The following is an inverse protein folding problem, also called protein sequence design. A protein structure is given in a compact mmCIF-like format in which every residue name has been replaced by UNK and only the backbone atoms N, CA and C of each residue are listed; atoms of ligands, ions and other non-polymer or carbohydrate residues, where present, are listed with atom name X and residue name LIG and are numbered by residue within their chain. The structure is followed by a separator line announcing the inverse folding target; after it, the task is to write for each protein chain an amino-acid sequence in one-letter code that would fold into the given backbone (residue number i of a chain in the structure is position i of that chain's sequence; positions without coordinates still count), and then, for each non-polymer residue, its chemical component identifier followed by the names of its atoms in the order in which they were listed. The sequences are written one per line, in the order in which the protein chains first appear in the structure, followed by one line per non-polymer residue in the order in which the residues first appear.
data_IF_838390662541
#
_entry.id   IF_838390662541
#
_cell.length_a   1.000
_cell.length_b   1.000
_cell.length_c   1.000
_cell.angle_alpha   90.00
_cell.angle_beta   90.00
_cell.angle_gamma   90.00
#
_symmetry.space_group_name_H-M   'P 1'
#
loop_
_entity.id
_entity.type
_entity.pdbx_description
1 polymer ?
#
# COMPACT_ATOMS: atom_id res chain seq x y z
N UNK A 1 -6.21 -14.05 26.60
CA UNK A 1 -6.65 -13.98 25.04
C UNK A 1 -5.49 -14.24 24.08
N UNK A 2 -4.80 -14.57 23.59
CA UNK A 2 -4.01 -14.50 22.31
C UNK A 2 -4.69 -14.11 21.38
N UNK A 3 -4.46 -12.54 21.26
CA UNK A 3 -4.89 -11.90 20.18
C UNK A 3 -3.54 -11.93 18.98
N UNK A 4 -3.66 -12.47 18.23
CA UNK A 4 -2.67 -12.73 17.29
C UNK A 4 -2.21 -11.71 16.57
N UNK A 5 -0.56 -11.43 16.65
CA UNK A 5 0.18 -10.42 16.62
C UNK A 5 -0.32 -9.45 15.25
N UNK A 6 -0.86 -9.86 13.98
CA UNK A 6 -0.99 -8.94 12.97
C UNK A 6 -2.59 -8.20 13.06
N UNK A 7 -3.01 -8.98 13.96
CA UNK A 7 -4.62 -8.05 14.51
C UNK A 7 -3.86 -6.29 15.14
N UNK A 8 -3.00 -6.26 16.23
CA UNK A 8 -2.16 -5.19 16.63
C UNK A 8 -1.99 -4.28 15.68
N UNK A 9 -2.04 -4.29 14.42
CA UNK A 9 -1.70 -3.64 13.10
C UNK A 9 -2.97 -2.99 12.52
N UNK A 10 -3.78 -3.47 13.00
CA UNK A 10 -5.40 -2.91 12.87
C UNK A 10 -6.17 -3.95 11.45
N UNK A 11 -7.58 -3.63 11.08
CA UNK A 11 -7.98 -4.42 10.66
C UNK A 11 -8.87 -3.07 9.30
N UNK A 12 -9.37 -3.11 8.76
CA UNK A 12 -10.38 -2.51 7.84
C UNK A 12 -11.81 -2.98 7.27
N UNK A 13 -12.79 -2.49 8.12
CA UNK A 13 -14.39 -2.84 7.47
C UNK A 13 -14.58 -2.26 6.55
N UNK A 14 -15.49 -2.82 5.40
CA UNK A 14 -15.85 -2.03 4.73
C UNK A 14 -17.61 -2.45 4.83
N UNK A 15 -18.27 -1.28 4.32
CA UNK A 15 -19.52 -0.87 4.83
C UNK A 15 -20.27 -0.83 3.06
N UNK A 16 -20.15 -1.72 2.36
CA UNK A 16 -21.17 -1.52 1.23
C UNK A 16 -22.25 -0.48 1.06
N UNK A 17 -23.11 -0.90 1.80
CA UNK A 17 -24.69 -0.41 2.06
C UNK A 17 -24.66 1.16 2.30
N UNK A 18 -23.82 1.66 3.22
CA UNK A 18 -23.34 2.82 4.12
C UNK A 18 -22.91 3.72 3.01
N UNK A 19 -23.09 5.32 3.38
CA UNK A 19 -23.24 6.32 2.62
C UNK A 19 -21.49 6.86 2.59
N UNK A 20 -20.98 7.28 1.71
CA UNK A 20 -19.47 8.20 1.35
C UNK A 20 -18.72 8.47 2.44
N UNK A 21 -18.02 8.36 3.22
CA UNK A 21 -17.30 8.79 4.59
C UNK A 21 -17.72 7.86 5.72
N UNK A 22 -18.88 6.60 5.65
CA UNK A 22 -19.04 5.98 6.67
C UNK A 22 -18.87 4.38 5.89
N UNK A 23 -19.09 4.24 4.76
CA UNK A 23 -18.64 2.91 3.91
C UNK A 23 -17.66 2.41 4.38
N UNK A 24 -16.24 2.74 5.29
CA UNK A 24 -15.06 2.61 5.58
C UNK A 24 -14.61 2.65 6.90
N UNK A 25 -13.99 2.06 7.48
CA UNK A 25 -13.50 2.37 9.25
C UNK A 25 -11.92 1.35 9.17
N UNK A 26 -11.52 2.13 9.39
CA UNK A 26 -9.64 1.89 9.33
C UNK A 26 -9.60 1.29 11.55
N UNK A 27 -9.39 0.56 12.02
CA UNK A 27 -9.35 0.27 13.48
C UNK A 27 -7.64 0.56 13.86
N UNK A 28 -6.48 0.68 12.52
CA UNK A 28 -5.11 0.81 13.10
C UNK A 28 -5.39 2.04 14.27
N UNK A 29 -4.19 1.77 15.04
CA UNK A 29 -3.96 2.54 16.11
C UNK A 29 -2.56 3.13 15.46
N UNK A 30 -2.18 4.26 16.56
CA UNK A 30 -0.43 4.68 16.09
C UNK A 30 0.59 3.98 17.06
N UNK A 31 0.52 2.85 17.16
CA UNK A 31 1.27 1.76 17.80
C UNK A 31 2.78 1.84 17.73
N UNK A 32 3.20 2.76 16.39
CA UNK A 32 4.65 2.75 16.70
C UNK A 32 5.06 3.61 17.83
N UNK A 33 4.21 4.29 18.03
CA UNK A 33 4.64 5.35 19.66
C UNK A 33 5.26 4.48 20.48
N UNK A 34 4.44 3.50 20.39
CA UNK A 34 4.68 2.28 21.81
C UNK A 34 5.23 1.46 21.77
N UNK A 35 5.78 0.72 20.62
CA UNK A 35 6.29 -0.24 20.68
C UNK A 35 7.94 0.09 19.84
N UNK A 36 8.42 2.18 19.74
CA UNK A 36 9.21 2.54 20.07
C UNK A 36 9.77 3.03 21.57
N UNK A 37 8.40 3.06 22.33
CA UNK A 37 8.99 3.96 23.52
C UNK A 37 10.25 3.38 24.27
N UNK A 38 11.09 4.51 24.40
CA UNK A 38 12.46 4.56 25.07
C UNK A 38 13.46 3.41 24.53
N UNK A 39 13.25 2.67 23.52
CA UNK A 39 14.14 1.52 22.79
C UNK A 39 15.41 2.15 22.70
N UNK A 40 16.44 1.36 22.50
CA UNK A 40 17.75 1.55 21.93
C UNK A 40 17.34 1.74 20.31
N UNK A 41 17.82 2.75 19.92
CA UNK A 41 17.60 3.91 18.54
C UNK A 41 17.98 2.69 17.13
N UNK A 42 18.91 1.61 17.90
CA UNK A 42 19.59 0.33 16.87
C UNK A 42 18.38 -0.57 17.25
N UNK A 43 17.52 -0.47 18.00
CA UNK A 43 16.36 -1.95 17.87
C UNK A 43 15.47 -1.39 16.92
N UNK A 44 15.13 0.37 16.96
CA UNK A 44 13.77 0.53 16.11
C UNK A 44 13.73 -0.02 14.85
N UNK A 45 14.63 -0.22 14.00
CA UNK A 45 14.50 -0.62 12.69
C UNK A 45 13.87 -1.99 12.96
N UNK A 46 13.96 -2.89 13.92
CA UNK A 46 13.43 -4.11 13.81
C UNK A 46 12.94 -4.22 14.33
N UNK A 47 12.00 -3.36 15.53
CA UNK A 47 11.09 -3.77 15.90
C UNK A 47 9.76 -2.83 15.10
N UNK A 48 10.00 -2.02 14.23
CA UNK A 48 9.35 -1.56 13.39
C UNK A 48 8.80 -2.42 12.22
N UNK A 49 9.88 -3.10 11.86
CA UNK A 49 9.98 -4.42 10.73
C UNK A 49 8.77 -5.49 11.20
N UNK A 50 8.83 -5.78 12.50
CA UNK A 50 8.11 -7.04 13.67
C UNK A 50 6.35 -6.54 13.27
N UNK A 51 6.22 -5.29 13.78
CA UNK A 51 5.15 -4.24 13.87
C UNK A 51 4.47 -4.36 12.56
N UNK A 52 5.06 -4.27 11.69
CA UNK A 52 4.27 -4.15 10.49
C UNK A 52 4.82 -5.15 9.60
N UNK A 53 4.31 -6.11 9.69
CA UNK A 53 5.14 -7.87 9.22
C UNK A 53 5.37 -7.66 7.20
N UNK A 54 3.92 -7.42 6.82
CA UNK A 54 3.47 -7.30 5.23
C UNK A 54 4.62 -6.28 4.69
N UNK A 55 5.39 -5.40 5.63
CA UNK A 55 5.75 -4.09 4.56
C UNK A 55 6.91 -3.84 5.42
N UNK A 56 7.74 -5.39 6.06
CA UNK A 56 8.68 -4.96 7.48
C UNK A 56 10.38 -4.46 6.77
N UNK A 57 10.56 -4.61 5.82
CA UNK A 57 11.96 -3.92 5.33
C UNK A 57 11.67 -2.90 4.90
N UNK A 58 10.23 -2.51 4.44
CA UNK A 58 9.76 -0.77 3.98
C UNK A 58 10.09 -0.23 4.97
N UNK A 59 9.69 -0.60 6.03
CA UNK A 59 9.78 0.39 7.35
C UNK A 59 10.98 0.27 8.12
N UNK A 60 11.82 -1.02 7.99
CA UNK A 60 13.34 -0.98 8.39
C UNK A 60 14.07 0.06 7.51
N UNK A 61 14.26 0.36 6.11
CA UNK A 61 14.56 0.99 5.56
C UNK A 61 14.23 2.99 5.67
N UNK A 62 13.04 2.70 6.32
CA UNK A 62 12.40 3.65 6.02
C UNK A 62 13.13 4.26 7.73
N UNK A 63 13.92 3.70 8.93
CA UNK A 63 13.39 3.83 10.46
C UNK A 63 15.23 4.07 10.18
N UNK A 64 15.94 3.35 8.96
CA UNK A 64 17.45 3.48 9.00
C UNK A 64 17.78 4.83 8.73
N UNK A 65 17.24 5.36 7.70
CA UNK A 65 17.13 6.80 6.84
C UNK A 65 16.74 7.43 7.69
N UNK A 66 15.67 7.87 8.70
CA UNK A 66 15.98 8.56 9.43
C UNK A 66 16.59 9.02 10.59
N UNK A 67 17.20 7.42 11.23
CA UNK A 67 18.36 7.88 12.21
C UNK A 67 19.58 8.25 11.54
N UNK A 68 19.72 7.58 10.58
CA UNK A 68 20.96 8.00 10.14
C UNK A 68 20.67 9.56 9.47
N UNK A 69 20.19 9.93 9.29
CA UNK A 69 20.00 11.55 9.06
C UNK A 69 20.33 12.18 10.49
N UNK A 70 20.03 11.84 11.72
CA UNK A 70 20.21 12.26 13.17
C UNK A 70 21.56 11.83 13.44
N UNK A 71 22.37 10.67 13.36
CA UNK A 71 23.45 9.76 13.62
C UNK A 71 23.67 9.13 12.64
N UNK A 72 24.83 9.14 11.46
CA UNK A 72 25.08 8.52 11.25
C UNK A 72 25.68 7.22 11.47
N UNK A 73 26.40 6.85 12.69
CA UNK A 73 26.77 5.57 13.41
C UNK A 73 25.19 4.74 13.40
N UNK A 74 24.22 5.21 13.70
CA UNK A 74 23.03 4.44 14.06
C UNK A 74 22.47 3.79 12.96
N UNK A 75 22.66 4.19 11.95
CA UNK A 75 22.37 3.70 10.50
C UNK A 75 23.11 2.99 9.71
N UNK A 76 23.22 1.65 9.42
CA UNK A 76 23.74 1.13 8.68
C UNK A 76 23.99 1.53 7.33
N UNK A 77 23.04 2.23 6.81
CA UNK A 77 23.03 3.05 5.64
C UNK A 77 23.93 3.60 5.40
N UNK A 78 24.45 4.38 6.14
CA UNK A 78 25.68 5.68 6.31
C UNK A 78 27.06 5.21 5.80
N UNK A 79 27.41 4.04 5.71
CA UNK A 79 27.98 3.29 4.99
C UNK A 79 27.96 2.43 3.68
N UNK A 80 26.55 2.74 3.60
CA UNK A 80 26.52 2.49 2.13
C UNK A 80 26.36 3.70 0.85
N UNK A 81 25.76 3.06 -0.24
CA UNK A 81 26.29 4.15 -1.24
C UNK A 81 24.71 4.09 -1.97
N UNK A 82 23.99 5.80 -1.94
CA UNK A 82 22.94 5.91 -2.59
C UNK A 82 22.21 4.70 -3.75
N UNK A 83 23.20 4.02 -4.26
CA UNK A 83 22.88 3.03 -5.26
C UNK A 83 22.63 1.83 -4.70
N UNK A 84 23.06 1.85 -3.45
CA UNK A 84 22.82 0.40 -2.51
C UNK A 84 21.52 0.23 -1.67
N UNK A 85 21.12 1.98 -1.44
CA UNK A 85 19.80 2.25 -0.63
C UNK A 85 18.68 1.60 -1.51
N UNK A 86 18.78 2.32 -2.95
CA UNK A 86 18.44 1.93 -4.19
C UNK A 86 17.99 0.81 -4.39
N UNK A 87 18.78 -0.58 -4.51
CA UNK A 87 18.83 -1.53 -4.77
C UNK A 87 17.83 -2.20 -3.77
N UNK A 88 18.36 -1.95 -2.45
CA UNK A 88 17.23 -2.10 -0.95
C UNK A 88 15.75 -2.05 -1.14
N UNK A 89 15.75 -1.12 -2.02
CA UNK A 89 14.50 -0.12 -2.02
C UNK A 89 13.46 -1.36 -2.96
N UNK A 90 14.55 -1.38 -4.05
CA UNK A 90 13.99 -1.98 -5.84
C UNK A 90 13.72 -3.32 -5.42
N UNK A 91 14.84 -4.19 -4.66
CA UNK A 91 14.37 -5.51 -4.39
C UNK A 91 13.11 -6.09 -3.73
N UNK A 92 13.13 -5.11 -2.34
CA UNK A 92 12.12 -5.37 -1.42
C UNK A 92 10.65 -4.94 -2.64
N UNK A 93 10.67 -4.18 -2.86
CA UNK A 93 9.23 -3.57 -3.74
C UNK A 93 9.01 -4.53 -4.62
N UNK A 94 9.82 -4.87 -5.42
CA UNK A 94 10.09 -6.31 -6.34
C UNK A 94 9.53 -7.42 -5.62
N UNK A 95 9.84 -7.72 -4.49
CA UNK A 95 9.76 -8.84 -4.08
C UNK A 95 8.17 -8.91 -3.72
N UNK A 96 7.62 -7.66 -3.03
CA UNK A 96 5.99 -7.40 -2.79
C UNK A 96 5.33 -7.65 -3.90
N UNK A 97 5.56 -6.86 -4.70
CA UNK A 97 4.47 -6.43 -6.23
C UNK A 97 4.44 -8.40 -6.23
N UNK A 98 5.41 -8.97 -6.50
CA UNK A 98 5.93 -10.61 -6.99
C UNK A 98 4.71 -11.05 -6.03
N UNK A 99 4.92 -10.95 -4.76
CA UNK A 99 4.03 -11.86 -3.68
C UNK A 99 2.62 -11.63 -4.23
N UNK A 100 2.20 -10.05 -4.00
CA UNK A 100 1.14 -10.00 -4.01
C UNK A 100 -0.25 -10.87 -5.40
N UNK A 101 0.91 -10.37 -6.84
CA UNK A 101 0.00 -10.66 -8.05
C UNK A 101 0.73 -12.49 -7.93
N UNK A 102 1.10 -13.23 -7.35
CA UNK A 102 1.64 -14.37 -7.49
C UNK A 102 0.47 -15.27 -6.04
N UNK A 103 0.41 -14.30 -5.33
CA UNK A 103 -0.04 -15.88 -3.92
C UNK A 103 -1.85 -14.89 -3.67
N UNK A 104 -1.77 -13.45 -4.02
CA UNK A 104 -3.43 -13.01 -3.09
C UNK A 104 -4.33 -12.35 -4.93
N UNK A 105 -3.47 -11.93 -6.18
CA UNK A 105 -4.74 -12.15 -6.98
C UNK A 105 -5.22 -13.63 -7.64
N UNK A 106 -4.70 -14.61 -7.47
CA UNK A 106 -5.86 -15.86 -7.67
C UNK A 106 -6.79 -15.60 -7.25
N UNK A 107 -6.36 -15.72 -5.64
CA UNK A 107 -7.51 -15.95 -4.52
C UNK A 107 -8.98 -15.02 -4.63
N UNK A 108 -8.68 -13.67 -5.59
CA UNK A 108 -9.55 -13.51 -6.20
C UNK A 108 -10.64 -13.85 -7.11
N UNK A 109 -10.14 -14.77 -7.58
CA UNK A 109 -11.13 -16.00 -8.65
C UNK A 109 -11.66 -17.23 -8.33
N UNK A 110 -12.83 -17.68 -8.45
CA UNK A 110 -13.06 -19.28 -8.42
C UNK A 110 -12.47 -20.27 -8.81
N UNK A 111 -11.91 -21.11 -8.13
CA UNK A 111 -10.72 -22.45 -8.56
C UNK A 111 -9.47 -21.53 -8.58
N UNK A 112 -8.89 -22.02 -7.70
CA UNK A 112 -7.44 -21.86 -7.76
C UNK A 112 -6.13 -22.47 -7.56
N UNK A 113 -6.60 -24.03 -7.06
CA UNK A 113 -5.81 -24.75 -6.89
C UNK A 113 -4.97 -24.87 -7.77
N UNK A 114 -4.92 -24.65 -9.28
CA UNK A 114 -3.55 -24.80 -10.71
C UNK A 114 -3.44 -23.77 -11.15
N UNK A 115 -3.46 -22.32 -10.34
CA UNK A 115 -2.88 -21.18 -10.72
C UNK A 115 -1.47 -20.77 -10.23
N UNK A 116 -1.41 -21.21 -9.09
CA UNK A 116 -0.26 -20.23 -8.03
C UNK A 116 1.13 -21.01 -8.17
N UNK A 117 1.22 -22.30 -8.65
CA UNK A 117 2.22 -22.73 -9.04
C UNK A 117 3.04 -22.49 -10.32
N UNK A 118 2.28 -21.75 -11.26
CA UNK A 118 2.48 -21.56 -12.51
C UNK A 118 3.33 -20.28 -12.38
N UNK A 119 2.20 -19.51 -11.54
CA UNK A 119 2.77 -18.05 -11.24
C UNK A 119 4.60 -17.81 -10.14
N UNK A 120 4.56 -18.97 -9.76
CA UNK A 120 5.49 -18.62 -8.20
C UNK A 120 6.82 -19.40 -8.56
N UNK A 121 7.12 -19.82 -9.58
CA UNK A 121 8.39 -20.08 -10.27
C UNK A 121 9.47 -19.44 -10.20
N UNK A 122 9.17 -18.08 -9.86
CA UNK A 122 10.15 -16.91 -10.62
C UNK A 122 11.35 -16.06 -9.14
N UNK A 123 12.69 -16.07 -9.78
CA UNK A 123 14.07 -15.89 -9.18
C UNK A 123 13.09 -14.70 -7.56
N UNK A 124 12.05 -13.83 -7.88
CA UNK A 124 11.73 -13.12 -6.84
C UNK A 124 11.12 -13.22 -5.56
N UNK A 125 10.82 -14.72 -5.26
CA UNK A 125 10.33 -15.25 -4.43
C UNK A 125 11.51 -15.71 -3.65
N UNK A 126 12.58 -16.01 -3.96
CA UNK A 126 13.82 -16.90 -3.56
C UNK A 126 14.12 -15.79 -2.45
N UNK A 127 14.55 -16.42 -1.35
CA UNK A 127 15.01 -15.95 0.07
C UNK A 127 15.98 -15.11 -0.01
N UNK A 128 17.15 -15.38 -0.95
CA UNK A 128 18.74 -15.05 -1.35
C UNK A 128 18.49 -13.73 -2.16
N UNK A 129 17.54 -13.56 -3.19
CA UNK A 129 17.08 -12.80 -4.13
C UNK A 129 17.65 -10.98 -3.87
N UNK A 130 18.38 -10.73 -4.56
CA UNK A 130 18.97 -9.21 -4.56
C UNK A 130 18.61 -8.92 -6.11
N UNK A 131 17.96 -8.01 -6.35
CA UNK A 131 17.81 -7.32 -7.48
C UNK A 131 19.03 -6.61 -8.41
N UNK A 132 19.55 -6.48 -7.72
CA UNK A 132 21.59 -5.77 -8.42
C UNK A 132 22.21 -7.43 -8.51
N UNK A 133 21.75 -8.46 -7.97
CA UNK A 133 22.45 -9.54 -8.41
C UNK A 133 21.61 -10.23 -9.42
N UNK A 134 20.83 -10.50 -9.34
CA UNK A 134 19.45 -10.81 -10.24
C UNK A 134 19.01 -10.36 -11.42
N UNK A 135 19.17 -9.27 -11.84
CA UNK A 135 18.32 -8.29 -12.87
C UNK A 135 18.48 -8.93 -14.56
N UNK A 136 19.49 -9.24 -14.70
CA UNK A 136 19.16 -9.69 -15.59
C UNK A 136 18.31 -11.03 -16.26
N UNK A 137 18.70 -11.67 -14.80
CA UNK A 137 18.02 -13.43 -14.89
C UNK A 137 16.58 -12.99 -14.49
N UNK A 138 16.01 -12.05 -13.67
CA UNK A 138 14.51 -11.73 -13.63
C UNK A 138 14.07 -11.42 -14.65
N UNK A 139 14.84 -10.03 -15.74
CA UNK A 139 14.15 -9.86 -16.93
C UNK A 139 14.02 -10.94 -17.98
N UNK A 140 14.75 -11.53 -18.00
CA UNK A 140 14.64 -12.85 -18.56
C UNK A 140 13.53 -13.72 -18.57
N UNK A 141 13.53 -14.10 -16.97
CA UNK A 141 12.00 -14.89 -16.79
C UNK A 141 10.86 -14.20 -16.73
N UNK A 142 10.92 -13.03 -16.72
CA UNK A 142 9.59 -11.99 -16.82
C UNK A 142 9.28 -12.16 -18.23
N UNK A 143 10.11 -11.53 -19.13
CA UNK A 143 9.79 -11.74 -20.66
C UNK A 143 9.08 -13.05 -21.10
N UNK A 144 10.16 -14.26 -20.30
CA UNK A 144 9.65 -15.56 -21.31
C UNK A 144 7.94 -16.11 -20.48
N UNK A 145 7.51 -15.64 -18.68
CA UNK A 145 6.89 -16.03 -17.80
C UNK A 145 5.75 -15.24 -17.69
N UNK A 146 6.02 -14.35 -17.69
CA UNK A 146 4.77 -13.21 -17.67
C UNK A 146 3.94 -12.35 -18.68
N UNK A 147 5.74 -11.77 -19.51
CA UNK A 147 4.98 -10.86 -21.06
C UNK A 147 4.61 -11.70 -21.74
N UNK A 148 5.46 -12.54 -22.30
CA UNK A 148 5.80 -13.35 -23.16
C UNK A 148 5.81 -12.51 -24.76
N UNK A 149 6.63 -11.38 -24.35
CA UNK A 149 7.41 -10.58 -24.83
C UNK A 149 8.15 -9.96 -24.76
N UNK A 150 9.34 -8.76 -24.97
CA UNK A 150 10.30 -8.09 -24.57
C UNK A 150 9.75 -7.12 -23.71
N UNK A 151 10.32 -6.96 -22.42
CA UNK A 151 10.06 -6.01 -21.33
C UNK A 151 9.93 -4.57 -21.63
N UNK A 152 10.84 -4.02 -22.66
CA UNK A 152 11.33 -2.81 -23.11
C UNK A 152 10.19 -2.35 -23.94
N UNK A 153 9.55 -3.02 -25.21
CA UNK A 153 8.35 -3.38 -25.81
C UNK A 153 7.08 -2.95 -25.23
N UNK A 154 6.72 -4.02 -24.00
CA UNK A 154 5.46 -3.85 -23.39
C UNK A 154 5.58 -2.46 -22.71
N UNK A 155 6.70 -2.06 -21.79
CA UNK A 155 6.73 -0.78 -21.15
C UNK A 155 6.17 0.30 -22.12
N UNK A 156 6.88 0.55 -23.29
CA UNK A 156 6.40 1.66 -24.14
C UNK A 156 5.18 1.68 -24.34
N UNK A 157 4.57 0.52 -24.59
CA UNK A 157 3.24 0.23 -24.94
C UNK A 157 2.40 0.67 -24.07
N UNK A 158 2.85 0.08 -22.67
CA UNK A 158 1.82 0.44 -21.49
C UNK A 158 2.31 2.02 -21.21
N UNK A 159 2.77 2.84 -21.45
CA UNK A 159 3.23 4.13 -21.18
C UNK A 159 2.95 5.57 -22.29
N UNK A 160 2.39 4.43 -23.51
CA UNK A 160 2.00 5.06 -24.32
C UNK A 160 0.51 5.45 -24.61
N UNK A 161 -0.44 4.31 -24.16
CA UNK A 161 -1.66 3.87 -24.36
C UNK A 161 -2.04 3.15 -22.86
N UNK A 162 -1.94 3.40 -21.96
CA UNK A 162 -2.47 2.67 -20.62
C UNK A 162 -3.11 1.69 -20.72
N UNK A 163 -4.43 1.65 -20.88
CA UNK A 163 -5.59 0.41 -20.15
C UNK A 163 -5.36 -0.20 -21.73
N UNK A 164 -5.31 0.40 -22.65
CA UNK A 164 -5.80 -0.09 -24.26
C UNK A 164 -4.73 -1.28 -24.86
N UNK A 165 -3.22 -0.57 -24.25
CA UNK A 165 -2.25 -1.53 -24.58
C UNK A 165 -2.10 -2.80 -23.17
N UNK A 166 -2.59 -2.57 -22.21
CA UNK A 166 -2.98 -3.87 -21.13
C UNK A 166 -3.87 -4.49 -21.70
N UNK A 167 -4.78 -3.96 -22.08
CA UNK A 167 -6.07 -4.99 -23.07
C UNK A 167 -5.50 -5.56 -23.92
N UNK A 168 -5.23 -4.92 -25.20
CA UNK A 168 -4.49 -5.92 -25.91
C UNK A 168 -3.39 -6.88 -26.03
N UNK A 169 -2.89 -6.41 -24.92
CA UNK A 169 -1.40 -7.28 -24.12
C UNK A 169 -2.22 -8.84 -23.36
N UNK A 170 -3.19 -8.58 -22.97
CA UNK A 170 -3.77 -9.77 -22.15
C UNK A 170 -5.02 -10.47 -23.33
N UNK A 171 -5.06 -10.03 -24.35
CA UNK A 171 -6.03 -10.89 -25.36
C UNK A 171 -5.22 -11.62 -26.51
N UNK A 172 -4.03 -10.92 -26.33
CA UNK A 172 -2.93 -11.66 -27.25
C UNK A 172 -2.05 -12.21 -27.21
N UNK A 173 -1.76 -12.62 -25.65
CA UNK A 173 -1.15 -13.79 -24.96
C UNK A 173 -1.42 -14.36 -24.17
N UNK A 174 -0.76 -16.36 -23.83
CA UNK A 174 -1.40 -16.48 -23.37
C UNK A 174 -0.75 -16.94 -22.04
N UNK A 175 0.30 -16.45 -21.25
CA UNK A 175 0.89 -16.50 -20.32
C UNK A 175 -0.08 -16.43 -18.91
N UNK A 176 0.34 -17.10 -17.79
CA UNK A 176 -0.46 -17.12 -16.66
C UNK A 176 -1.16 -15.96 -15.91
N UNK A 177 -0.06 -14.93 -15.80
CA UNK A 177 -0.40 -13.13 -15.79
C UNK A 177 -1.22 -13.06 -16.44
N UNK A 178 -1.02 -12.86 -17.90
CA UNK A 178 -2.05 -12.11 -18.95
C UNK A 178 -3.60 -13.30 -18.39
N UNK A 179 -3.64 -14.67 -18.31
CA UNK A 179 -5.03 -14.93 -18.29
C UNK A 179 -5.25 -14.62 -16.96
N UNK A 180 -4.94 -14.38 -16.03
CA UNK A 180 -5.11 -13.85 -14.63
C UNK A 180 -5.86 -12.57 -14.79
N UNK A 181 -5.11 -11.77 -15.21
CA UNK A 181 -5.24 -10.53 -15.65
C UNK A 181 -7.34 -10.18 -15.92
N UNK A 182 -6.78 -10.91 -17.75
CA UNK A 182 -8.48 -10.87 -18.40
C UNK A 182 -9.49 -11.06 -17.64
N UNK A 183 -9.11 -12.45 -16.46
CA UNK A 183 -10.14 -12.86 -15.70
C UNK A 183 -10.71 -11.79 -14.51
N UNK A 184 -9.72 -11.21 -14.07
CA UNK A 184 -9.93 -10.19 -13.14
C UNK A 184 -10.52 -9.10 -13.68
N UNK A 185 -10.39 -8.49 -15.22
CA UNK A 185 -11.08 -7.68 -15.78
C UNK A 185 -13.14 -7.72 -15.77
N UNK A 186 -13.18 -8.84 -15.39
CA UNK A 186 -14.38 -8.86 -15.94
C UNK A 186 -15.32 -8.40 -14.12
N UNK A 187 -14.34 -7.83 -13.15
CA UNK A 187 -14.42 -7.60 -12.01
C UNK A 187 -14.67 -5.86 -11.85
N UNK A 188 -13.95 -5.26 -12.88
CA UNK A 188 -13.86 -4.01 -12.90
C UNK A 188 -15.18 -3.14 -13.01
N UNK A 189 -15.05 -2.22 -12.20
CA UNK A 189 -16.52 -1.62 -11.39
C UNK A 189 -15.94 -0.36 -12.55
N UNK A 190 -14.92 0.12 -13.64
CA UNK A 190 -14.89 1.38 -14.31
C UNK A 190 -14.95 2.43 -13.76
N UNK A 191 -14.51 2.50 -11.80
CA UNK A 191 -14.97 3.55 -11.17
C UNK A 191 -13.59 4.76 -11.73
N UNK A 192 -13.65 5.59 -11.97
CA UNK A 192 -12.59 6.31 -12.49
C UNK A 192 -11.81 6.86 -10.87
N UNK A 193 -10.87 6.80 -10.85
CA UNK A 193 -9.49 6.87 -9.50
C UNK A 193 -8.88 8.13 -9.99
N UNK A 194 -9.76 9.46 -9.51
CA UNK A 194 -8.32 10.62 -9.42
C UNK A 194 -7.25 10.56 -10.07
N UNK A 195 -6.30 11.16 -10.68
CA UNK A 195 -4.81 11.86 -10.75
C UNK A 195 -4.80 13.10 -10.04
N UNK A 196 -5.67 13.94 -9.44
CA UNK A 196 -5.23 15.26 -8.91
C UNK A 196 -5.01 15.18 -7.73
N UNK A 197 -5.31 14.45 -6.38
CA UNK A 197 -5.05 14.44 -5.30
C UNK A 197 -3.96 13.44 -5.09
N UNK A 198 -2.84 13.41 -6.02
CA UNK A 198 -1.29 12.90 -5.10
C UNK A 198 -0.58 13.34 -3.91
N UNK A 199 -0.66 12.01 -3.14
CA UNK A 199 0.15 12.47 -2.29
C UNK A 199 1.59 12.37 -2.71
N UNK A 200 2.70 13.30 -2.27
CA UNK A 200 4.32 14.02 -3.00
C UNK A 200 5.16 13.80 -1.51
N UNK A 201 6.53 12.90 -1.50
CA UNK A 201 7.28 13.07 -0.73
C UNK A 201 7.56 14.26 -0.76
N UNK A 202 8.19 14.47 0.82
CA UNK A 202 8.91 15.79 1.22
C UNK A 202 10.54 15.69 0.50
N UNK A 203 10.46 16.04 -0.97
CA UNK A 203 11.73 16.12 -1.33
C UNK A 203 12.42 17.18 -1.08
N UNK A 204 11.92 18.74 -0.56
CA UNK A 204 12.35 19.68 -0.22
C UNK A 204 12.44 19.96 1.52
N UNK A 205 13.29 21.11 1.80
CA UNK A 205 13.59 20.81 3.52
C UNK A 205 12.36 21.32 3.85
N UNK A 206 11.55 22.25 3.28
CA UNK A 206 10.38 23.41 3.59
C UNK A 206 9.17 22.04 3.74
N UNK A 207 8.89 21.22 2.94
CA UNK A 207 8.15 20.05 3.27
C UNK A 207 8.13 19.30 4.10
N UNK A 208 9.29 18.78 4.51
CA UNK A 208 9.58 18.48 5.84
C UNK A 208 9.63 19.13 7.44
N UNK A 209 9.72 20.28 6.96
CA UNK A 209 8.91 20.46 7.80
C UNK A 209 7.30 20.57 8.48
N UNK A 210 6.69 20.62 7.05
CA UNK A 210 5.26 21.07 7.20
C UNK A 210 5.05 19.43 7.81
N UNK A 211 5.43 18.54 7.29
CA UNK A 211 5.59 17.24 7.41
C UNK A 211 5.45 16.33 8.47
N UNK A 212 6.69 17.27 9.73
CA UNK A 212 7.37 17.18 11.10
C UNK A 212 5.96 17.49 11.90
N UNK A 213 5.24 18.99 11.17
CA UNK A 213 4.47 19.40 12.23
C UNK A 213 3.12 18.69 11.92
N UNK A 214 2.44 18.06 10.69
CA UNK A 214 1.48 17.36 10.97
C UNK A 214 1.49 16.09 11.48
N UNK A 215 2.48 15.56 11.58
CA UNK A 215 3.10 13.91 12.07
C UNK A 215 2.56 13.99 13.63
N UNK A 216 2.94 15.31 13.78
CA UNK A 216 3.09 15.28 15.53
C UNK A 216 1.63 15.66 15.93
N UNK A 217 0.24 15.97 15.32
CA UNK A 217 -1.01 15.52 15.76
C UNK A 217 -1.67 14.11 15.81
N UNK A 218 -2.06 13.84 16.35
CA UNK A 218 -2.58 12.46 16.47
C UNK A 218 -3.99 12.35 15.87
N UNK A 219 -4.86 13.19 15.22
CA UNK A 219 -5.65 13.04 14.56
C UNK A 219 -5.09 13.48 12.71
N UNK A 220 -4.20 13.80 12.14
CA UNK A 220 -3.72 13.83 11.20
C UNK A 220 -2.97 11.89 10.94
N UNK A 221 -2.51 11.72 12.19
CA UNK A 221 -1.72 9.78 12.07
C UNK A 221 -3.07 9.47 11.84
N UNK A 222 -4.17 9.00 11.90
CA UNK A 222 -5.77 8.54 11.81
C UNK A 222 -6.28 8.64 10.93
N UNK A 223 -6.63 10.23 10.37
CA UNK A 223 -7.41 10.43 9.35
C UNK A 223 -6.86 11.89 8.61
N UNK A 224 -5.37 11.48 7.77
CA UNK A 224 -4.33 12.61 7.08
C UNK A 224 -4.95 13.05 5.90
N UNK A 225 -5.30 14.44 6.21
CA UNK A 225 -5.37 15.05 5.21
C UNK A 225 -4.71 16.44 4.98
N UNK A 226 -4.37 16.46 3.63
CA UNK A 226 -3.40 17.99 2.92
C UNK A 226 -4.47 18.36 1.89
N UNK A 227 -4.63 20.38 2.69
CA UNK A 227 -5.46 21.35 2.40
C UNK A 227 -6.84 20.80 2.17
N UNK A 228 -6.91 20.08 3.38
CA UNK A 228 -8.68 19.89 3.53
C UNK A 228 -9.02 18.72 2.61
N UNK A 229 -8.20 17.64 2.13
CA UNK A 229 -8.43 16.56 0.97
C UNK A 229 -7.64 15.12 1.47
N UNK A 230 -8.06 14.15 1.41
CA UNK A 230 -7.69 12.86 1.69
C UNK A 230 -6.63 12.99 0.01
N UNK A 231 -5.34 12.70 0.01
CA UNK A 231 -4.24 12.04 -0.96
C UNK A 231 -4.28 10.52 -1.10
N UNK A 232 -3.88 10.35 -1.97
CA UNK A 232 -3.91 9.11 -2.19
C UNK A 232 -2.06 8.73 -2.61
N UNK A 233 -2.02 7.14 -2.46
CA UNK A 233 -0.25 7.13 -3.23
C UNK A 233 -0.38 5.56 -3.75
N UNK A 234 0.63 5.08 -4.73
CA UNK A 234 0.65 3.80 -5.21
C UNK A 234 1.67 3.72 -6.33
N UNK A 235 1.76 2.62 -7.16
CA UNK A 235 2.95 2.52 -8.17
C UNK A 235 2.13 3.58 -9.10
N UNK A 236 1.34 3.89 -9.10
CA UNK A 236 0.45 5.48 -9.46
C UNK A 236 0.82 6.44 -9.50
N UNK A 237 1.54 6.83 -8.62
CA UNK A 237 1.98 8.31 -8.06
C UNK A 237 3.64 8.51 -7.86
N UNK A 238 3.77 7.00 -8.50
CA UNK A 238 5.66 7.68 -8.24
C UNK A 238 6.29 9.40 -8.75
N UNK A 239 6.89 9.20 -8.36
CA UNK A 239 7.65 10.92 -8.33
C UNK A 239 8.70 10.38 -9.79
N UNK A 240 9.25 9.09 -9.64
CA UNK A 240 10.29 8.99 -11.23
C UNK A 240 9.39 8.75 -12.09
N UNK A 241 8.39 7.83 -11.99
CA UNK A 241 7.63 7.65 -13.09
C UNK A 241 7.00 7.93 -13.82
N UNK A 242 7.57 9.62 -14.33
CA UNK A 242 7.36 10.99 -15.50
C UNK A 242 5.81 9.81 -16.26
N UNK A 243 4.74 10.79 -15.93
CA UNK A 243 3.24 10.68 -16.65
C UNK A 243 2.60 9.43 -16.56
N UNK A 244 1.40 10.41 -15.65
CA UNK A 244 -0.11 9.26 -15.91
C UNK A 244 -0.32 8.65 -17.17
N UNK A 245 -0.36 7.38 -17.45
CA UNK A 245 -0.95 6.72 -18.59
C UNK A 245 -2.29 7.59 -19.28
N UNK A 246 -2.43 7.49 -20.30
CA UNK A 246 -3.53 8.08 -20.90
C UNK A 246 -4.80 7.60 -20.69
N UNK A 247 -6.28 7.93 -20.55
CA UNK A 247 -7.31 7.44 -20.26
C UNK A 247 -7.60 7.49 -18.78
N UNK A 248 -8.90 6.41 -18.53
CA UNK A 248 -9.36 6.84 -16.73
C UNK A 248 -8.77 5.59 -16.30
N UNK A 249 -7.97 5.95 -14.96
CA UNK A 249 -7.46 5.19 -14.00
C UNK A 249 -8.87 4.38 -13.27
N UNK A 250 -8.85 3.02 -13.26
CA UNK A 250 -9.42 2.47 -12.90
C UNK A 250 -8.64 1.24 -11.54
N UNK A 251 -9.51 0.31 -11.34
CA UNK A 251 -8.83 -0.31 -10.58
C UNK A 251 -8.26 -2.08 -11.26
N UNK A 252 -8.74 -1.71 -12.67
CA UNK A 252 -7.78 -2.39 -13.57
C UNK A 252 -6.41 -1.55 -14.19
N UNK A 253 -6.52 -0.46 -14.35
CA UNK A 253 -5.84 0.33 -14.54
C UNK A 253 -4.51 0.17 -13.45
N UNK A 254 -4.48 0.36 -11.76
CA UNK A 254 -3.73 0.15 -11.01
C UNK A 254 -3.18 -1.10 -10.96
N UNK A 255 -3.79 -2.17 -11.22
CA UNK A 255 -3.13 -3.54 -11.77
C UNK A 255 -2.42 -3.53 -12.60
N UNK A 256 -2.40 -2.39 -13.37
CA UNK A 256 -1.55 -2.20 -14.42
C UNK A 256 -0.19 -1.80 -14.13
N UNK A 257 -0.24 -0.57 -13.27
CA UNK A 257 0.48 0.62 -12.73
C UNK A 257 1.25 -0.67 -12.45
N UNK A 258 1.04 -1.44 -11.34
CA UNK A 258 1.92 -2.44 -10.39
C UNK A 258 3.08 -3.78 -11.54
N UNK A 259 2.17 -3.97 -12.65
CA UNK A 259 3.31 -4.80 -13.74
C UNK A 259 4.18 -4.03 -13.88
N UNK A 260 3.99 -2.99 -14.00
CA UNK A 260 4.62 -1.90 -14.90
C UNK A 260 6.15 -1.63 -14.32
N UNK A 261 5.68 -1.38 -12.78
CA UNK A 261 6.27 -1.02 -11.74
C UNK A 261 7.64 -2.05 -11.99
N UNK A 262 6.74 -3.25 -11.84
CA UNK A 262 7.60 -5.25 -11.60
C UNK A 262 8.38 -4.69 -12.88
N UNK A 263 7.89 -4.11 -14.36
CA UNK A 263 9.03 -4.03 -15.47
C UNK A 263 10.03 -3.32 -15.47
N UNK A 264 9.51 -2.08 -14.90
CA UNK A 264 10.82 -1.14 -14.54
C UNK A 264 11.95 -1.33 -13.94
N UNK A 265 11.38 -1.87 -12.59
CA UNK A 265 12.33 -2.65 -11.68
C UNK A 265 13.31 -3.61 -12.60
N UNK A 266 12.58 -4.54 -12.75
CA UNK A 266 13.71 -5.77 -14.20
C UNK A 266 14.62 -4.95 -14.78
N UNK A 267 14.15 -3.47 -15.61
CA UNK A 267 14.63 -3.16 -16.69
C UNK A 267 16.08 -2.27 -16.50
N UNK A 268 15.70 -1.62 -14.95
CA UNK A 268 16.38 -0.91 -13.93
C UNK A 268 16.47 0.69 -15.00
N UNK A 269 15.33 1.19 -15.54
CA UNK A 269 15.34 2.00 -16.13
C UNK A 269 15.16 3.61 -15.56
N UNK A 270 15.86 3.84 -15.31
CA UNK A 270 16.05 5.78 -14.55
C UNK A 270 17.68 5.66 -14.30
N UNK A 271 18.08 7.20 -14.37
CA UNK A 271 19.44 7.82 -14.10
C UNK A 271 18.93 7.94 -12.85
N UNK A 272 17.92 8.33 -11.76
CA UNK A 272 17.83 8.66 -10.64
C UNK A 272 16.95 7.94 -10.13
N UNK A 273 16.76 6.12 -10.18
CA UNK A 273 16.19 5.26 -9.66
C UNK A 273 14.33 5.43 -9.59
N UNK A 274 13.60 3.74 -9.76
CA UNK A 274 12.14 3.86 -9.99
C UNK A 274 11.70 4.36 -8.94
N UNK A 275 12.35 4.62 -8.13
CA UNK A 275 11.67 4.57 -6.69
C UNK A 275 12.26 5.79 -5.87
N UNK A 276 11.39 7.12 -5.33
CA UNK A 276 12.31 8.00 -4.59
C UNK A 276 12.14 7.44 -3.20
N UNK A 277 13.19 7.80 -2.44
CA UNK A 277 13.63 8.17 -0.86
C UNK A 277 14.52 8.90 -0.45
N UNK A 278 14.00 9.28 0.45
CA UNK A 278 15.25 10.46 1.43
C UNK A 278 14.90 10.51 3.02
N UNK A 279 15.55 11.19 3.33
CA UNK A 279 15.82 12.09 5.03
C UNK A 279 15.93 13.47 5.19
N UNK A 280 15.18 13.55 5.94
CA UNK A 280 15.99 15.44 6.68
C UNK A 280 15.85 15.23 8.03
N UNK A 281 17.17 16.12 8.46
CA UNK A 281 17.60 15.76 9.90
C UNK A 281 16.60 17.50 9.78
N UNK A 282 16.09 17.31 10.93
CA UNK A 282 15.25 18.40 11.14
C UNK A 282 15.27 19.02 13.06
N UNK A 283 14.95 20.32 13.35
CA UNK A 283 15.42 21.00 14.44
C UNK A 283 15.10 20.41 15.87
N UNK A 284 15.66 20.24 16.59
CA UNK A 284 15.26 19.79 18.10
C UNK A 284 15.15 18.25 18.35
N UNK A 285 16.22 17.96 17.35
CA UNK A 285 16.29 16.62 17.45
C UNK A 285 15.62 15.55 16.72
N UNK A 286 14.66 15.99 15.62
CA UNK A 286 13.98 14.77 14.66
C UNK A 286 14.53 14.71 13.76
N UNK A 287 14.36 13.89 13.06
CA UNK A 287 14.39 13.53 11.35
C UNK A 287 12.98 12.99 11.31
N UNK A 288 13.18 13.48 10.14
CA UNK A 288 11.85 12.43 8.69
C UNK A 288 12.31 11.54 8.24
N UNK A 289 12.56 10.55 7.73
CA UNK A 289 12.55 9.04 7.17
C UNK A 289 11.36 9.00 6.04
N UNK A 290 11.73 8.68 4.78
CA UNK A 290 10.77 8.50 3.89
C UNK A 290 11.15 7.56 2.74
N UNK A 291 10.47 6.96 1.87
CA UNK A 291 10.26 5.77 0.99
C UNK A 291 9.22 5.50 0.01
N UNK A 292 9.50 5.37 -1.29
CA UNK A 292 8.11 5.13 -1.96
C UNK A 292 8.09 3.40 -2.37
N UNK A 293 7.31 3.24 -1.57
CA UNK A 293 7.37 1.67 -1.39
C UNK A 293 6.43 1.02 -2.03
N UNK A 294 6.07 -0.09 -1.62
CA UNK A 294 5.11 -1.35 -2.94
C UNK A 294 3.68 -0.42 -3.08
N UNK A 295 3.41 -0.29 -1.59
CA UNK A 295 1.98 0.66 -1.34
C UNK A 295 1.51 2.14 -1.52
N UNK A 296 2.84 2.20 -1.70
CA UNK A 296 3.22 3.86 -1.72
C UNK A 296 3.61 4.77 -0.91
N UNK A 297 3.56 6.06 -0.62
CA UNK A 297 5.16 6.79 0.10
C UNK A 297 4.35 6.09 1.89
N UNK A 298 5.54 5.79 2.61
CA UNK A 298 5.92 5.75 3.89
C UNK A 298 6.65 6.95 4.47
N UNK A 299 6.40 7.49 5.35
CA UNK A 299 6.71 8.11 6.44
C UNK A 299 7.21 7.94 7.72
N UNK A 300 8.37 8.24 8.43
CA UNK A 300 8.47 8.22 9.80
C UNK A 300 9.18 9.20 10.31
N UNK A 301 9.06 9.80 11.13
CA UNK A 301 8.93 10.60 12.16
C UNK A 301 10.04 10.52 13.20
N UNK A 302 10.98 10.84 13.91
CA UNK A 302 11.47 10.00 14.69
C UNK A 302 12.81 11.12 15.20
N UNK A 303 12.40 10.98 16.88
CA UNK A 303 13.37 11.86 17.73
C UNK A 303 14.01 11.16 18.79
N UNK A 304 15.09 11.58 19.05
CA UNK A 304 16.23 10.39 20.05
C UNK A 304 16.53 10.98 20.96
N UNK A 305 16.84 10.73 22.35
CA UNK A 305 17.37 11.73 23.49
C UNK A 305 18.70 10.67 23.49
N UNK A 306 19.96 11.68 23.73
CA UNK A 306 21.27 10.95 24.20
C UNK A 306 21.26 10.42 25.84
N UNK A 307 21.03 9.46 26.11
CA UNK A 307 21.07 8.96 27.24
C UNK A 307 22.22 8.33 27.78
N UNK A 308 23.39 9.39 28.27
CA UNK A 308 25.02 8.19 28.58
C UNK A 308 25.82 7.95 27.39
N UNK A 309 25.61 8.17 26.19
CA UNK A 309 26.35 8.13 25.20
C UNK A 309 25.71 6.87 24.62
N UNK A 310 24.27 6.54 25.14
CA UNK A 310 23.42 5.89 24.23
C UNK A 310 21.90 6.71 23.15
N UNK A 311 21.95 6.32 22.76
CA UNK A 311 21.11 6.97 21.68
C UNK A 311 19.35 6.10 22.27
N UNK A 312 18.59 6.99 22.77
CA UNK A 312 17.28 6.23 22.90
C UNK A 312 15.82 6.98 21.82
N UNK A 313 15.00 6.24 21.72
CA UNK A 313 13.83 7.04 20.71
C UNK A 313 13.25 7.18 21.65
N UNK A 314 12.84 9.23 22.09
CA UNK A 314 11.81 9.65 22.90
C UNK A 314 10.90 9.86 21.88
N UNK A 315 10.38 9.76 20.51
CA UNK A 315 8.93 10.00 20.08
C UNK A 315 9.38 9.00 18.72
N UNK A 316 8.32 8.06 18.07
CA UNK A 316 8.58 7.64 16.80
C UNK A 316 6.62 7.84 16.23
N UNK A 317 6.50 8.36 15.09
CA UNK A 317 5.28 8.57 14.69
C UNK A 317 5.69 7.79 13.15
N UNK A 318 4.61 7.32 12.23
CA UNK A 318 4.66 6.52 11.52
C UNK A 318 3.07 6.89 10.73
N UNK A 319 3.24 7.30 9.30
CA UNK A 319 2.31 7.51 8.47
C UNK A 319 2.57 6.25 7.30
N UNK A 320 1.78 5.48 6.87
CA UNK A 320 1.91 4.68 6.18
C UNK A 320 0.94 5.09 4.75
N UNK A 321 1.44 4.39 3.73
CA UNK A 321 0.33 4.45 2.59
C UNK A 321 -1.34 4.12 2.57
N UNK A 322 -1.73 2.69 3.87
CA UNK A 322 -2.84 2.63 3.99
C UNK A 322 -3.76 3.69 4.90
N UNK A 323 -3.36 4.55 5.78
CA UNK A 323 -3.91 5.55 6.42
C UNK A 323 -4.19 6.71 5.63
N UNK A 324 -3.78 7.03 3.94
CA UNK A 324 -4.03 7.49 2.99
C UNK A 324 -5.17 7.03 2.03
N UNK A 325 -5.24 5.89 1.34
CA UNK A 325 -5.38 5.18 0.68
C UNK A 325 -6.98 4.53 1.36
N UNK A 326 -7.28 4.08 2.61
CA UNK A 326 -8.30 3.76 3.33
C UNK A 326 -8.39 5.08 4.42
N UNK A 327 -8.49 6.36 3.96
CA UNK A 327 -8.89 7.39 4.72
C UNK A 327 -10.94 7.32 4.51
N UNK A 328 -11.15 7.37 5.32
CA UNK A 328 -12.93 8.10 5.41
C UNK A 328 -13.58 8.36 4.02
N UNK A 329 -12.31 9.62 3.12
CA UNK A 329 -12.90 10.02 2.60
C UNK A 329 -11.80 9.69 0.89
N UNK A 330 -11.10 8.63 1.23
CA UNK A 330 -10.46 8.03 0.67
C UNK A 330 -10.23 7.33 -1.16
N UNK A 331 -9.19 6.85 -1.54
CA UNK A 331 -9.79 6.28 -3.01
C UNK A 331 -10.27 5.15 -2.66
N UNK A 332 -10.20 4.25 -1.76
CA UNK A 332 -11.02 2.84 -1.33
C UNK A 332 -12.68 3.67 -1.05
N UNK A 333 -12.57 4.19 -0.33
CA UNK A 333 -14.43 4.64 0.31
C UNK A 333 -14.65 5.28 -0.97
N UNK A 334 -14.23 6.05 -1.94
CA UNK A 334 -15.18 6.68 -2.98
C UNK A 334 -15.25 5.39 -3.83
N UNK A 335 -14.25 4.73 -4.01
CA UNK A 335 -14.49 3.16 -5.00
C UNK A 335 -15.81 2.59 -4.30
N UNK A 336 -16.03 1.99 -3.58
CA UNK A 336 -17.32 2.04 -2.80
C UNK A 336 -18.12 2.59 -3.20
N UNK A 337 -18.72 4.03 -2.70
CA UNK A 337 -19.52 4.65 -2.87
C UNK A 337 -20.28 4.63 -4.20
N UNK A 338 -19.02 4.63 -5.23
CA UNK A 338 -19.36 4.54 -6.98
C UNK A 338 -19.85 3.47 -7.31
N UNK A 339 -19.70 2.19 -6.94
CA UNK A 339 -19.92 1.19 -7.14
C UNK A 339 -21.65 0.69 -6.39
N UNK A 340 -21.72 1.60 -5.16
CA UNK A 340 -23.06 1.36 -4.82
C UNK A 340 -23.94 1.59 -5.41
N UNK A 341 -23.41 3.38 -5.75
CA UNK A 341 -24.31 4.10 -6.42
C UNK A 341 -24.52 4.19 -8.10
N UNK A 342 -23.80 3.25 -8.67
CA UNK A 342 -23.90 2.56 -10.16
C UNK A 342 -24.85 1.29 -9.85
N UNK A 343 -25.44 0.58 -8.42
CA UNK A 343 -25.81 -0.33 -8.40
C UNK A 343 -25.01 -1.66 -8.60
N UNK A 344 -24.17 -1.84 -8.41
CA UNK A 344 -22.96 -2.39 -8.66
C UNK A 344 -22.53 -3.48 -6.93
N UNK A 345 -23.39 -2.74 -6.15
CA UNK A 345 -23.63 -3.51 -4.63
C UNK A 345 -24.38 -3.03 -4.36
N UNK A 346 -25.43 -4.18 -3.71
CA UNK A 346 -26.67 -4.38 -3.12
C UNK A 346 -27.56 -5.55 -2.26
N UNK A 347 -26.87 -6.67 -3.09
CA UNK A 347 -27.60 -8.27 -3.09
C UNK A 347 -26.35 -8.79 -2.13
N UNK A 348 -25.20 -8.61 -1.83
CA UNK A 348 -23.66 -9.26 -0.94
C UNK A 348 -23.67 -10.58 -1.57
N UNK A 349 -23.90 -10.75 -2.96
CA UNK A 349 -23.71 -11.99 -3.85
C UNK A 349 -21.88 -12.47 -4.21
N UNK A 350 -21.86 -13.21 -4.86
CA UNK A 350 -20.38 -13.20 -4.76
C UNK A 350 -19.46 -12.36 -5.79
N UNK A 351 -20.19 -12.09 -6.55
CA UNK A 351 -19.79 -10.87 -7.71
C UNK A 351 -19.85 -9.59 -7.17
N UNK A 352 -20.49 -9.17 -6.73
CA UNK A 352 -20.47 -7.78 -5.64
C UNK A 352 -18.96 -8.01 -4.90
N UNK A 353 -18.72 -9.23 -4.19
CA UNK A 353 -16.76 -9.55 -3.19
C UNK A 353 -16.44 -9.25 -3.94
N UNK A 354 -16.28 -10.28 -5.30
CA UNK A 354 -14.99 -9.80 -6.25
C UNK A 354 -14.74 -8.55 -6.93
N UNK A 355 -15.69 -7.70 -7.15
CA UNK A 355 -15.94 -6.24 -7.51
C UNK A 355 -15.00 -5.62 -5.92
N UNK A 356 -15.16 -6.01 -4.71
CA UNK A 356 -14.99 -5.03 -4.27
C UNK A 356 -13.38 -5.48 -3.55
N UNK A 357 -13.10 -6.78 -3.61
CA UNK A 357 -12.06 -7.54 -3.84
C UNK A 357 -11.18 -7.21 -4.73
N UNK A 358 -11.35 -7.17 -5.86
CA UNK A 358 -10.54 -6.27 -7.11
C UNK A 358 -9.94 -4.93 -6.68
N UNK A 359 -10.84 -4.05 -5.82
CA UNK A 359 -10.56 -3.00 -5.71
C UNK A 359 -9.59 -2.93 -4.61
N UNK A 360 -9.58 -3.92 -3.50
CA UNK A 360 -8.63 -3.63 -2.38
C UNK A 360 -7.61 -4.21 -3.25
N UNK A 361 -7.46 -5.56 -3.58
CA UNK A 361 -6.43 -5.83 -4.25
C UNK A 361 -5.36 -4.94 -5.13
N UNK A 362 -6.04 -3.62 -5.83
CA UNK A 362 -5.77 -2.91 -6.58
C UNK A 362 -4.76 -1.65 -5.37
N UNK A 363 -5.40 -1.75 -4.56
CA UNK A 363 -5.05 -0.50 -3.82
C UNK A 363 -4.02 -1.02 -2.97
N UNK A 364 -4.11 -2.18 -2.64
CA UNK A 364 -3.13 -3.14 -1.66
C UNK A 364 -3.09 -2.48 -0.64
N UNK A 365 -3.73 -2.72 0.35
CA UNK A 365 -3.71 -2.46 1.99
C UNK A 365 -2.99 -3.39 2.93
N UNK A 366 -2.15 -2.85 3.84
CA UNK A 366 -1.18 -3.70 4.73
C UNK A 366 -1.65 -4.40 5.83
N UNK A 367 -3.13 -4.58 5.80
CA UNK A 367 -3.51 -5.02 7.01
C UNK A 367 -4.59 -5.44 6.24
N UNK A 368 -5.36 -6.56 7.12
CA UNK A 368 -6.65 -7.22 6.62
C UNK A 368 -8.07 -6.55 6.32
N UNK A 369 -9.03 -7.17 5.77
CA UNK A 369 -10.55 -6.31 5.71
C UNK A 369 -11.43 -7.48 5.62
N UNK A 370 -12.27 -7.06 6.35
CA UNK A 370 -13.78 -7.36 5.97
C UNK A 370 -14.52 -6.59 5.44
N UNK A 371 -15.94 -7.33 4.96
CA UNK A 371 -16.87 -6.93 4.06
C UNK A 371 -18.15 -7.03 5.38
N UNK A 372 -18.52 -5.72 6.19
CA UNK A 372 -20.02 -5.54 6.62
C UNK A 372 -21.16 -5.26 5.71
N UNK A 373 -21.99 -6.65 5.34
CA UNK A 373 -23.14 -5.81 4.40
C UNK A 373 -24.27 -5.80 5.49
N UNK A 374 -24.20 -4.92 6.56
CA UNK A 374 -25.60 -4.81 6.99
C UNK A 374 -25.57 -3.12 7.29
N UNK A 375 -26.55 -2.86 6.70
CA UNK A 375 -27.03 -1.32 6.68
C UNK A 375 -27.19 -0.35 8.00
N UNK A 376 -27.16 0.75 8.14
CA UNK A 376 -27.33 1.60 9.12
C UNK A 376 -28.70 1.66 9.56
N UNK A 377 -29.53 1.35 8.87
CA UNK A 377 -30.80 0.66 9.63
C UNK A 377 -31.20 -0.70 10.16
N UNK A 378 -30.46 -1.09 10.30
CA UNK A 378 -30.88 -2.87 10.73
C UNK A 378 -30.40 -2.45 12.56
N UNK A 379 -29.29 -1.56 12.46
CA UNK A 379 -28.53 -1.68 13.84
C UNK A 379 -29.48 -0.86 14.67
N UNK A 380 -30.39 0.44 14.74
CA UNK A 380 -31.13 0.72 15.04
C UNK A 380 -32.82 0.28 15.06
N UNK A 381 -33.01 -0.95 14.43
CA UNK A 381 -34.39 -2.13 14.92
C UNK A 381 -33.97 -2.90 15.77
N UNK A 382 -33.09 -2.95 16.04
CA UNK A 382 -32.96 -4.10 17.09
C UNK A 382 -32.68 -3.54 18.35
N UNK A 383 -32.20 -2.77 18.78
CA UNK A 383 -32.77 -1.53 19.93
C UNK A 383 -34.45 -1.27 20.23
N UNK A 384 -34.91 -1.43 19.15
CA UNK A 384 -36.49 -0.77 19.64
C UNK A 384 -37.83 -2.00 19.79
N UNK A 385 -37.00 -3.24 19.89
CA UNK A 385 -37.95 -4.62 19.77
C UNK A 385 -38.05 -5.28 21.51
N UNK A 386 -36.99 -4.35 22.61
CA UNK A 386 -37.38 -5.19 23.60
C UNK A 386 -37.53 -4.34 24.89
N UNK A 387 -38.84 -3.38 24.78
CA UNK A 387 -39.62 -2.32 25.99
C UNK A 387 -41.27 -2.40 24.98
N UNK A 388 -41.48 -3.42 25.15
CA UNK A 388 -43.40 -3.52 25.23
C UNK A 388 -44.05 -4.43 25.85
N UNK A 389 -44.25 -3.89 26.82
CA UNK A 389 -45.87 -4.50 27.61
C UNK A 389 -45.34 -5.61 28.36
N UNK A 390 -44.90 -5.49 29.52
CA UNK A 390 -46.07 -6.13 30.98
C UNK A 390 -46.28 -5.04 31.94
N UNK A 391 -47.23 -4.33 31.76
CA UNK A 391 -48.13 -3.28 32.45
C UNK A 391 -49.63 -3.73 32.47
N UNK A 392 -49.91 -4.84 34.01
CA UNK A 392 -51.02 -4.76 34.42
C UNK A 392 -52.43 -4.60 33.89
N UNK A 393 -53.25 -5.45 33.91
CA UNK A 393 -54.96 -5.07 34.10
C UNK A 393 -54.90 -5.27 35.69
N UNK A 394 -55.64 -4.77 36.11
CA UNK A 394 -56.63 -4.67 37.30
C UNK A 394 -57.90 -5.15 36.89
N UNK A 395 -58.24 -6.20 37.63
CA UNK A 395 -59.35 -6.87 38.27
C UNK A 395 -59.27 -7.69 38.87
#
# INVERSE_FOLDING_TARGET
MNIPLHHLAGRLSLYPQRSFGHNLRSTRRPLARLVAADCAATELPGRLASLFSLCGQAHRLCSQLALGALVPALSPLSCVSATGVQDQLDTETLREHVRRIVLDWPRLLPDTEHGAASLSAGPALASDFTLAAARAQATVWLEQHWLGQPAGPWLRAWDDRGDAALMSWVNAVQTPLARLLRRLRAYDSGYPIPHTHVLKPPLAYEQALHWQSALLRDDFLVQPQQDGQARHTGSWTRTAAGSAVPGVCTAWTLLGYRVAEVVRLCLGESRTGVLAWGAHALPQGWALGWVEMARGLLTHLVRLRDDAGVWRVQRCEVLAPTEWNFHACGIAAHGLAFMAEGGLLGHANQDEQRRIALLMAAIDPCVEYDVDWTDEGSLARDDGAAIAMNGERHA
#
